data_IF_079729546280
#
_entry.id   IF_079729546280
#
_cell.length_a   1.000
_cell.length_b   1.000
_cell.length_c   1.000
_cell.angle_alpha   90.00
_cell.angle_beta   90.00
_cell.angle_gamma   90.00
#
_symmetry.space_group_name_H-M   'P 1'
#
loop_
_entity.id
_entity.type
_entity.pdbx_description
1 polymer ?
#
# COMPACT_ATOMS: atom_id res chain seq x y z
N UNK A 1 -0.10 25.63 4.53
CA UNK A 1 1.29 25.79 5.44
C UNK A 1 0.79 24.35 6.31
N UNK A 2 2.60 24.14 6.90
CA UNK A 2 2.81 22.82 7.53
C UNK A 2 1.84 22.84 8.64
N UNK A 3 1.12 21.73 9.46
CA UNK A 3 0.50 21.94 10.02
C UNK A 3 1.49 20.99 11.68
N UNK A 4 1.58 21.60 12.72
CA UNK A 4 2.68 21.78 14.22
C UNK A 4 4.22 21.82 13.39
N UNK A 5 5.03 22.12 14.69
CA UNK A 5 6.03 22.23 14.49
C UNK A 5 6.85 21.15 14.09
N UNK A 6 6.27 19.83 15.20
CA UNK A 6 6.68 18.50 15.08
C UNK A 6 6.77 17.80 13.95
N UNK A 7 5.49 18.01 13.16
CA UNK A 7 6.06 17.44 12.03
C UNK A 7 7.16 18.30 10.97
N UNK A 8 7.39 19.37 10.87
CA UNK A 8 8.73 19.91 10.30
C UNK A 8 9.81 18.94 10.83
N UNK A 9 9.96 19.12 12.81
CA UNK A 9 11.12 18.50 12.53
C UNK A 9 11.40 16.99 12.47
N UNK A 10 10.55 16.48 12.33
CA UNK A 10 10.51 15.32 11.38
C UNK A 10 10.98 14.62 10.12
N UNK A 11 9.85 15.55 9.25
CA UNK A 11 10.59 15.19 7.86
C UNK A 11 11.93 16.17 7.60
N UNK A 12 12.27 17.03 8.77
CA UNK A 12 13.85 17.62 8.61
C UNK A 12 14.59 16.33 8.96
N UNK A 13 14.49 15.93 10.20
CA UNK A 13 15.40 14.75 10.22
C UNK A 13 15.39 13.13 9.53
N UNK A 14 14.03 13.20 8.76
CA UNK A 14 14.05 12.25 7.63
C UNK A 14 14.96 12.37 6.22
N UNK A 15 15.08 13.73 6.25
CA UNK A 15 16.11 13.70 5.29
C UNK A 15 17.65 13.93 5.40
N UNK A 16 17.24 14.32 6.30
CA UNK A 16 18.98 14.40 6.83
C UNK A 16 19.88 13.17 7.77
N UNK A 17 19.19 12.58 8.39
CA UNK A 17 19.51 11.19 9.42
C UNK A 17 20.65 10.65 8.10
N UNK A 18 22.03 10.56 8.40
CA UNK A 18 22.63 9.69 7.49
C UNK A 18 22.62 8.70 7.32
N UNK A 19 22.26 7.57 6.31
CA UNK A 19 22.14 6.18 5.96
C UNK A 19 23.33 5.64 5.18
N UNK A 20 23.97 4.92 4.92
CA UNK A 20 24.71 3.97 4.09
C UNK A 20 23.96 3.54 2.64
N UNK A 21 24.56 4.25 1.58
CA UNK A 21 24.19 3.73 0.41
C UNK A 21 24.62 2.45 0.34
N UNK A 22 23.66 1.70 -0.55
CA UNK A 22 23.90 0.54 -1.24
C UNK A 22 25.72 0.24 -1.87
N UNK A 23 26.17 -0.49 -1.24
CA UNK A 23 27.86 -0.52 -1.68
C UNK A 23 28.08 -0.53 -3.30
N UNK A 24 26.77 -1.85 -3.97
CA UNK A 24 27.38 -2.31 -4.87
C UNK A 24 25.73 -2.11 -5.90
N UNK A 25 25.68 -0.83 -6.56
CA UNK A 25 24.83 -0.54 -7.18
C UNK A 25 24.96 0.64 -8.50
N UNK A 26 23.65 0.98 -8.95
CA UNK A 26 23.81 1.56 -10.18
C UNK A 26 24.00 3.04 -10.24
N UNK A 27 23.91 3.50 -8.45
CA UNK A 27 24.39 4.53 -8.60
C UNK A 27 25.70 5.00 -8.32
N UNK A 28 26.63 4.02 -7.88
CA UNK A 28 27.96 3.93 -7.65
C UNK A 28 28.86 5.11 -8.79
N UNK A 29 29.75 5.84 -8.31
CA UNK A 29 30.18 6.88 -8.86
C UNK A 29 30.62 6.87 -10.46
N UNK A 30 31.28 5.44 -10.74
CA UNK A 30 32.10 5.41 -12.06
C UNK A 30 30.39 4.72 -12.83
N UNK A 31 29.52 3.95 -12.43
CA UNK A 31 28.07 3.76 -13.32
C UNK A 31 27.23 5.03 -13.44
N UNK A 32 26.89 6.00 -12.13
CA UNK A 32 26.09 7.15 -12.62
C UNK A 32 25.36 7.29 -14.40
N UNK A 33 26.75 7.82 -14.28
CA UNK A 33 26.39 8.59 -15.63
C UNK A 33 25.80 8.09 -16.44
N UNK A 34 26.25 6.52 -16.75
CA UNK A 34 25.96 5.97 -17.95
C UNK A 34 24.83 5.20 -17.65
N UNK A 35 24.40 5.20 -16.05
CA UNK A 35 22.64 4.78 -16.02
C UNK A 35 21.72 5.54 -16.10
N UNK A 36 22.07 6.96 -15.68
CA UNK A 36 21.09 7.93 -16.13
C UNK A 36 21.06 8.14 -17.75
N UNK A 37 21.89 8.04 -18.63
CA UNK A 37 21.54 8.41 -20.34
C UNK A 37 20.80 7.14 -20.42
N UNK A 38 21.68 5.87 -20.00
CA UNK A 38 20.22 4.43 -20.38
C UNK A 38 18.94 4.52 -20.02
N UNK A 39 18.62 5.21 -19.23
CA UNK A 39 17.57 5.50 -18.90
C UNK A 39 16.10 6.62 -19.27
N UNK A 40 17.05 7.46 -20.16
CA UNK A 40 16.67 8.85 -20.35
C UNK A 40 15.29 8.25 -21.99
N UNK A 41 15.29 7.15 -22.40
CA UNK A 41 14.62 6.77 -23.30
C UNK A 41 13.90 5.32 -23.46
N UNK A 42 13.76 4.85 -21.57
CA UNK A 42 13.18 3.37 -21.46
C UNK A 42 12.11 4.01 -20.78
N UNK A 43 11.15 2.59 -21.00
CA UNK A 43 9.69 3.05 -20.32
C UNK A 43 9.91 2.54 -18.58
N UNK A 44 8.89 2.83 -17.97
CA UNK A 44 8.41 2.99 -17.00
C UNK A 44 8.34 1.74 -15.95
N UNK A 45 8.70 0.74 -16.60
CA UNK A 45 9.10 -0.97 -16.39
C UNK A 45 10.82 -0.58 -15.79
N UNK A 46 11.47 -0.50 -16.59
CA UNK A 46 12.90 -0.24 -16.88
C UNK A 46 13.55 0.72 -15.99
N UNK A 47 12.39 1.81 -15.57
CA UNK A 47 12.99 2.73 -14.53
C UNK A 47 12.50 2.07 -13.61
N UNK A 48 11.58 1.58 -12.98
CA UNK A 48 11.26 0.80 -11.67
C UNK A 48 12.32 -0.07 -11.51
N UNK A 49 12.59 -1.17 -12.26
CA UNK A 49 13.88 -2.19 -12.36
C UNK A 49 15.07 -2.03 -11.77
N UNK A 50 15.20 -1.20 -12.73
CA UNK A 50 16.81 -0.35 -12.63
C UNK A 50 17.21 0.40 -11.64
N UNK A 51 16.50 1.52 -11.14
CA UNK A 51 16.38 2.31 -9.98
C UNK A 51 15.76 2.48 -8.97
N UNK A 52 14.09 2.15 -9.23
CA UNK A 52 12.87 1.83 -8.32
C UNK A 52 13.75 1.87 -6.83
N UNK A 53 13.99 0.24 -6.76
CA UNK A 53 15.07 0.26 -5.09
C UNK A 53 16.38 0.88 -4.86
N UNK A 54 16.52 1.62 -5.52
CA UNK A 54 17.82 1.94 -5.12
C UNK A 54 17.07 3.90 -4.51
N UNK A 55 16.13 3.97 -5.17
CA UNK A 55 15.62 4.66 -4.44
C UNK A 55 14.21 4.83 -3.30
N UNK A 56 13.71 3.79 -3.22
CA UNK A 56 12.84 3.49 -2.19
C UNK A 56 13.16 1.84 -2.03
N UNK A 57 14.26 1.80 -1.64
CA UNK A 57 14.43 0.11 -0.90
C UNK A 57 13.57 -0.54 -0.12
N UNK A 58 13.73 -1.71 -0.47
CA UNK A 58 12.83 -2.83 -0.20
C UNK A 58 12.97 -3.39 0.95
N UNK A 59 12.02 -2.95 2.11
CA UNK A 59 11.98 -3.08 3.50
C UNK A 59 12.18 -4.65 3.64
N UNK A 60 11.61 -5.16 2.96
CA UNK A 60 11.60 -7.20 3.05
C UNK A 60 12.99 -7.45 2.81
N UNK A 61 13.70 -7.17 1.94
CA UNK A 61 15.31 -7.28 1.13
C UNK A 61 15.92 -7.13 2.46
N UNK A 62 15.81 -5.78 3.04
CA UNK A 62 16.67 -5.19 4.29
C UNK A 62 16.10 -6.03 5.59
N UNK A 63 15.09 -6.86 5.80
CA UNK A 63 15.11 -7.45 6.75
C UNK A 63 15.94 -8.47 6.45
N UNK A 64 15.82 -9.13 5.47
CA UNK A 64 16.97 -10.63 4.96
C UNK A 64 18.40 -10.10 5.34
N UNK A 65 18.43 -8.79 4.80
CA UNK A 65 20.10 -8.86 4.93
C UNK A 65 20.41 -8.52 6.50
N UNK A 66 19.45 -8.21 7.51
CA UNK A 66 19.87 -8.51 8.51
C UNK A 66 19.01 -6.91 9.22
N UNK A 67 18.61 -6.64 9.05
CA UNK A 67 17.25 -5.18 9.97
C UNK A 67 16.49 -6.23 9.92
N UNK A 68 16.46 -6.83 11.25
CA UNK A 68 15.68 -7.51 11.86
C UNK A 68 14.52 -6.41 12.55
N UNK A 69 14.64 -5.47 12.58
CA UNK A 69 14.00 -4.38 13.21
C UNK A 69 12.24 -4.14 12.58
N UNK A 70 13.00 -4.72 11.18
CA UNK A 70 11.85 -4.08 10.00
C UNK A 70 10.96 -5.18 9.79
N UNK A 71 11.07 -6.28 11.20
CA UNK A 71 9.86 -7.34 11.15
C UNK A 71 8.55 -7.17 11.05
N UNK A 72 7.94 -6.25 11.39
CA UNK A 72 6.56 -5.59 11.22
C UNK A 72 5.99 -5.35 10.18
N UNK A 73 6.87 -5.01 9.49
CA UNK A 73 6.69 -4.56 7.60
C UNK A 73 6.31 -5.64 6.41
N UNK A 74 5.18 -5.38 5.68
CA UNK A 74 4.53 -5.88 4.16
C UNK A 74 5.68 -5.01 3.68
N UNK A 75 5.77 -5.47 2.74
CA UNK A 75 5.53 -4.70 1.23
C UNK A 75 4.57 -5.66 0.45
N UNK A 76 4.31 -4.59 -0.77
CA UNK A 76 3.76 -5.34 -1.86
C UNK A 76 4.34 -4.20 -3.37
N UNK A 77 4.28 -4.62 -4.35
CA UNK A 77 4.69 -4.06 -5.81
C UNK A 77 3.82 -4.51 -6.79
N UNK A 78 3.47 -3.39 -7.33
CA UNK A 78 2.37 -3.56 -8.27
C UNK A 78 0.92 -4.42 -7.91
N UNK A 79 0.77 -4.42 -6.47
CA UNK A 79 -0.49 -5.16 -6.26
C UNK A 79 -1.52 -4.20 -5.95
N UNK A 80 -3.07 -4.62 -6.46
CA UNK A 80 -4.17 -3.67 -6.18
C UNK A 80 -4.87 -4.08 -4.75
N UNK A 81 -5.03 -3.14 -4.00
CA UNK A 81 -5.31 -2.88 -2.66
C UNK A 81 -6.84 -3.63 -2.80
N UNK A 82 -7.07 -4.67 -2.79
CA UNK A 82 -8.31 -5.71 -2.88
C UNK A 82 -8.94 -5.42 -1.95
N UNK A 83 -8.75 -5.70 -0.24
CA UNK A 83 -9.41 -5.11 0.58
C UNK A 83 -9.59 -3.99 0.82
N UNK A 84 -9.25 -3.09 0.39
CA UNK A 84 -9.81 -1.61 0.64
C UNK A 84 -10.93 -0.97 0.24
N UNK A 85 -11.44 0.20 1.35
CA UNK A 85 -12.55 0.53 0.80
C UNK A 85 -12.33 1.75 0.03
N UNK A 86 -12.75 1.60 -1.58
CA UNK A 86 -12.15 2.70 -2.27
C UNK A 86 -13.19 4.37 -1.80
N UNK A 87 -12.16 5.44 -2.39
CA UNK A 87 -12.79 6.90 -1.87
C UNK A 87 -13.94 7.00 -2.48
N UNK A 88 -14.40 6.19 -4.28
CA UNK A 88 -15.13 6.27 -4.85
C UNK A 88 -16.10 5.38 -4.66
N UNK A 89 -16.33 4.89 -3.48
CA UNK A 89 -16.66 3.06 -3.53
C UNK A 89 -18.41 3.13 -3.98
N UNK A 90 -18.89 4.46 -4.08
CA UNK A 90 -20.48 4.90 -4.55
C UNK A 90 -20.31 4.66 -6.45
N UNK A 91 -19.22 5.08 -6.87
CA UNK A 91 -19.19 4.61 -8.57
C UNK A 91 -19.18 3.45 -9.08
N UNK A 92 -19.65 3.08 -10.02
CA UNK A 92 -20.32 2.33 -10.87
C UNK A 92 -19.37 0.93 -10.93
N UNK A 93 -17.94 2.07 -11.26
CA UNK A 93 -16.23 1.18 -11.51
C UNK A 93 -15.65 1.90 -10.32
N UNK A 94 -15.51 1.24 -8.98
CA UNK A 94 -14.78 2.08 -7.99
C UNK A 94 -13.08 1.97 -8.44
N UNK A 95 -12.16 2.47 -8.16
CA UNK A 95 -10.90 2.66 -8.72
C UNK A 95 -10.47 2.26 -7.34
N UNK A 96 -9.49 1.26 -7.82
CA UNK A 96 -9.00 0.53 -6.62
C UNK A 96 -7.19 1.67 -6.80
N UNK A 97 -6.55 1.54 -5.37
CA UNK A 97 -5.24 1.59 -6.00
C UNK A 97 -4.22 0.54 -5.87
N UNK A 98 -3.33 0.67 -6.98
CA UNK A 98 -2.55 -0.28 -7.26
C UNK A 98 -0.95 0.43 -7.09
N UNK A 99 -0.32 0.88 -6.32
CA UNK A 99 1.02 1.16 -5.90
C UNK A 99 1.95 0.59 -6.41
N UNK A 100 2.91 1.13 -7.80
CA UNK A 100 4.27 0.37 -8.11
C UNK A 100 4.89 -0.41 -6.43
N UNK A 101 5.36 0.39 -5.94
CA UNK A 101 5.28 -0.11 -4.45
C UNK A 101 4.52 0.60 -3.30
N UNK A 102 4.03 -0.24 -2.18
CA UNK A 102 3.55 0.67 -1.44
C UNK A 102 4.27 -0.77 0.20
N UNK A 103 3.76 -0.03 1.68
CA UNK A 103 4.34 -0.48 2.79
C UNK A 103 3.59 -0.40 3.67
N UNK A 104 3.41 -1.42 4.42
CA UNK A 104 2.42 -1.32 5.44
C UNK A 104 2.73 -2.13 6.55
N UNK A 105 2.03 -2.77 7.45
CA UNK A 105 1.67 -3.76 8.99
C UNK A 105 1.72 -5.33 8.47
N UNK A 106 2.41 -6.28 8.63
CA UNK A 106 1.99 -6.99 8.41
C UNK A 106 0.85 -7.66 9.63
N UNK A 107 0.05 -8.53 9.80
CA UNK A 107 -0.64 -9.41 10.78
C UNK A 107 0.07 -9.55 11.80
N UNK A 108 1.21 -9.79 11.73
CA UNK A 108 1.96 -10.25 12.82
C UNK A 108 2.60 -8.97 13.99
N UNK A 109 2.46 -7.80 13.08
CA UNK A 109 2.82 -6.66 13.91
C UNK A 109 1.73 -5.89 15.01
N UNK A 110 1.00 -7.14 15.68
CA UNK A 110 -0.16 -7.14 16.32
C UNK A 110 -0.31 -7.81 17.26
N UNK A 111 -0.58 -7.89 18.26
CA UNK A 111 -0.42 -9.00 19.20
C UNK A 111 -2.23 -10.08 19.25
N UNK A 112 -1.85 -10.69 19.96
CA UNK A 112 -3.22 -11.74 19.21
C UNK A 112 -4.48 -11.07 19.86
N UNK A 113 -4.59 -10.08 21.00
CA UNK A 113 -5.36 -9.27 21.96
C UNK A 113 -5.95 -8.41 20.75
N UNK A 114 -5.05 -7.68 20.23
CA UNK A 114 -5.36 -6.58 19.33
C UNK A 114 -5.75 -7.07 17.89
N UNK A 115 -5.45 -8.42 16.79
CA UNK A 115 -6.01 -8.91 16.50
C UNK A 115 -7.42 -9.57 16.54
N UNK A 116 -7.95 -9.90 17.80
CA UNK A 116 -8.79 -9.91 17.89
C UNK A 116 -9.86 -8.96 18.40
N UNK A 117 -9.25 -7.90 18.62
CA UNK A 117 -9.96 -6.12 18.95
C UNK A 117 -10.49 -5.86 17.46
N UNK A 118 -9.35 -6.03 16.25
CA UNK A 118 -9.42 -5.57 14.78
C UNK A 118 -10.21 -6.45 14.01
N UNK A 119 -10.44 -7.61 14.26
CA UNK A 119 -11.18 -8.68 13.48
C UNK A 119 -12.77 -8.16 13.14
N UNK A 120 -13.97 -7.41 14.01
CA UNK A 120 -14.55 -7.06 13.63
C UNK A 120 -14.63 -5.92 12.53
N UNK A 121 -13.62 -5.08 12.20
CA UNK A 121 -13.52 -4.21 11.67
C UNK A 121 -13.14 -4.31 10.10
N UNK A 122 -11.63 -5.65 10.09
CA UNK A 122 -11.52 -5.92 8.90
C UNK A 122 -11.92 -7.15 8.44
N UNK A 123 -12.95 -7.87 9.14
CA UNK A 123 -14.08 -9.30 8.16
C UNK A 123 -12.72 -10.02 7.81
N UNK A 124 -13.12 -10.76 6.78
CA UNK A 124 -12.35 -11.81 6.46
C UNK A 124 -11.35 -11.89 4.73
N UNK A 125 -10.95 -12.44 4.06
CA UNK A 125 -10.22 -12.40 3.40
C UNK A 125 -10.84 -11.72 1.79
N UNK A 126 -11.95 -11.60 2.01
CA UNK A 126 -12.75 -11.36 0.78
C UNK A 126 -13.68 -9.87 1.34
N UNK A 127 -13.19 -9.75 2.32
CA UNK A 127 -13.64 -8.47 3.19
C UNK A 127 -12.90 -7.03 2.63
N UNK A 128 -13.92 -6.17 2.57
CA UNK A 128 -13.51 -4.59 2.06
C UNK A 128 -13.37 -3.77 3.70
N UNK A 129 -12.04 -3.47 4.05
CA UNK A 129 -11.94 -2.73 5.45
C UNK A 129 -11.50 -1.30 5.04
N UNK A 130 -11.76 0.01 6.49
CA UNK A 130 -11.04 0.27 5.92
C UNK A 130 -9.33 0.59 6.58
N UNK A 131 -8.79 -0.74 7.26
CA UNK A 131 -7.90 -1.32 7.99
C UNK A 131 -6.44 -1.93 7.65
N UNK A 132 -7.71 -2.75 6.20
CA UNK A 132 -6.55 -3.54 5.26
C UNK A 132 -6.55 -2.98 3.87
N UNK A 133 -5.64 -2.67 3.24
CA UNK A 133 -5.00 -2.47 1.73
C UNK A 133 -5.20 -3.81 0.77
N UNK A 134 -4.41 -5.10 1.42
CA UNK A 134 -4.64 -6.40 1.26
C UNK A 134 -5.04 -7.20 2.24
N UNK A 135 -5.18 -8.52 2.19
CA UNK A 135 -5.45 -9.41 3.23
C UNK A 135 -4.22 -9.29 3.73
N UNK A 136 -3.06 -9.34 3.45
CA UNK A 136 -1.96 -9.01 4.00
C UNK A 136 -0.96 -8.07 4.81
N UNK A 137 -1.88 -6.87 4.52
CA UNK A 137 -1.00 -5.46 4.60
C UNK A 137 -2.41 -4.74 5.33
N UNK A 138 -1.82 -4.47 6.66
CA UNK A 138 -3.03 -3.54 7.69
C UNK A 138 -2.13 -2.13 7.33
N UNK A 139 -2.82 -1.07 8.05
CA UNK A 139 -3.00 -0.18 7.75
C UNK A 139 -1.38 0.93 6.76
N UNK A 140 -1.60 0.73 5.46
CA UNK A 140 -0.51 1.17 4.50
C UNK A 140 -0.04 2.81 5.20
N UNK A 141 1.39 2.90 4.81
CA UNK A 141 1.55 4.01 5.19
C UNK A 141 3.02 4.48 4.75
N UNK A 142 2.95 3.90 3.62
CA UNK A 142 3.79 4.71 2.21
C UNK A 142 3.65 3.84 1.13
N UNK A 143 3.30 4.87 -0.15
CA UNK A 143 3.37 4.34 -1.18
C UNK A 143 4.35 5.17 -2.61
N UNK A 144 4.53 4.54 -3.05
CA UNK A 144 5.44 5.13 -4.73
C UNK A 144 4.88 5.01 -5.90
N UNK A 145 4.99 5.50 -6.72
CA UNK A 145 4.71 5.77 -8.08
C UNK A 145 5.94 6.07 -9.09
N UNK A 146 6.21 5.47 -9.97
CA UNK A 146 7.07 5.81 -11.05
C UNK A 146 6.63 5.83 -12.22
N UNK A 147 7.02 6.87 -13.00
CA UNK A 147 6.67 7.08 -14.14
C UNK A 147 7.76 7.29 -15.67
N UNK A 148 7.31 7.18 -16.48
CA UNK A 148 8.52 7.73 -17.65
C UNK A 148 8.32 9.42 -18.02
N UNK A 149 9.21 10.51 -17.87
CA UNK A 149 8.53 11.14 -18.50
C UNK A 149 8.32 12.51 -17.41
N UNK A 150 8.27 13.73 -17.88
CA UNK A 150 8.10 14.78 -16.98
C UNK A 150 6.82 14.95 -16.76
N UNK A 151 5.66 14.58 -17.61
CA UNK A 151 4.23 14.97 -17.58
C UNK A 151 3.91 13.28 -16.40
N UNK A 152 4.61 12.64 -16.16
CA UNK A 152 4.29 11.66 -15.77
C UNK A 152 3.99 11.59 -13.94
N UNK A 153 4.77 12.57 -13.84
CA UNK A 153 4.95 12.52 -11.76
C UNK A 153 3.77 13.45 -11.37
N UNK A 154 2.97 14.03 -12.82
CA UNK A 154 1.41 14.49 -12.19
C UNK A 154 0.43 13.63 -11.67
N UNK A 155 0.51 12.81 -12.41
CA UNK A 155 -0.01 11.73 -12.92
C UNK A 155 0.15 10.61 -11.51
N UNK A 156 1.62 10.22 -11.27
CA UNK A 156 2.07 9.87 -10.06
C UNK A 156 1.38 10.68 -8.74
N UNK A 157 1.69 11.62 -8.54
CA UNK A 157 1.01 12.34 -7.80
C UNK A 157 -0.57 12.30 -7.71
N UNK A 158 -1.32 11.73 -8.50
CA UNK A 158 -2.35 11.62 -7.90
C UNK A 158 -3.26 10.56 -8.02
N UNK A 159 -2.06 9.27 -8.32
CA UNK A 159 -2.53 8.18 -8.18
C UNK A 159 -1.80 7.69 -6.13
N UNK A 160 -1.01 8.41 -5.65
CA UNK A 160 -0.73 8.62 -4.93
C UNK A 160 -1.54 8.95 -4.19
N UNK A 161 -1.95 10.32 -4.18
CA UNK A 161 -2.96 11.11 -3.89
C UNK A 161 -4.10 10.40 -3.42
N UNK A 162 -4.58 9.34 -4.29
CA UNK A 162 -5.79 8.52 -3.93
C UNK A 162 -5.05 7.42 -2.60
N UNK A 163 -4.05 6.73 -3.13
CA UNK A 163 -3.36 5.52 -1.88
C UNK A 163 -3.53 6.23 -0.90
N UNK A 164 -2.47 7.51 -0.46
CA UNK A 164 -2.80 8.09 0.48
C UNK A 164 -3.47 8.49 1.36
N UNK A 165 -4.73 8.95 0.67
CA UNK A 165 -5.65 9.36 1.25
C UNK A 165 -6.56 8.20 1.64
N UNK A 166 -6.71 6.96 1.01
CA UNK A 166 -7.12 5.56 1.57
C UNK A 166 -6.16 5.78 3.29
N UNK A 167 -4.76 5.37 3.00
CA UNK A 167 -4.21 5.18 4.17
C UNK A 167 -4.22 6.01 5.26
N UNK A 168 -4.52 7.59 5.32
CA UNK A 168 -4.95 8.38 5.76
C UNK A 168 -6.66 8.62 6.96
N UNK A 169 -7.44 7.88 5.72
CA UNK A 169 -8.46 7.65 6.15
C UNK A 169 -8.47 6.48 7.19
N UNK A 170 -8.00 5.59 7.10
CA UNK A 170 -7.84 3.86 7.72
C UNK A 170 -7.83 4.41 9.21
N UNK A 171 -6.53 5.13 9.38
CA UNK A 171 -5.88 5.76 11.18
C UNK A 171 -6.92 6.92 11.45
N UNK A 172 -7.62 7.79 10.68
CA UNK A 172 -8.41 8.37 11.13
C UNK A 172 -9.73 7.76 11.46
N UNK A 173 -10.30 6.89 11.07
CA UNK A 173 -11.63 6.04 11.10
C UNK A 173 -11.13 5.27 12.59
N UNK A 174 -10.23 4.43 13.03
CA UNK A 174 -9.46 4.31 14.66
C UNK A 174 -9.33 4.60 15.31
N UNK A 175 -9.12 6.39 15.23
CA UNK A 175 -8.85 7.26 16.41
C UNK A 175 -10.40 7.98 16.50
N UNK A 176 -11.46 8.11 15.54
CA UNK A 176 -11.95 8.45 15.72
C UNK A 176 -13.33 7.03 17.04
N UNK A 177 -12.74 5.76 16.36
CA UNK A 177 -13.79 4.90 17.36
C UNK A 177 -13.46 4.75 18.59
N UNK A 178 -12.18 5.60 18.84
CA UNK A 178 -11.87 5.77 19.98
C UNK A 178 -10.95 6.72 20.92
N UNK A 179 -12.37 8.25 20.11
CA UNK A 179 -12.31 9.32 20.68
C UNK A 179 -10.95 10.12 20.48
N UNK A 180 -9.90 9.44 20.17
CA UNK A 180 -8.93 10.05 20.03
C UNK A 180 -8.38 11.25 18.44
N UNK A 181 -9.30 11.48 17.93
CA UNK A 181 -8.98 11.84 16.55
C UNK A 181 -8.25 13.00 16.54
N UNK A 182 -8.70 14.01 17.66
CA UNK A 182 -7.75 15.53 17.92
C UNK A 182 -6.43 14.80 17.75
N UNK A 183 -5.65 14.05 18.16
CA UNK A 183 -4.36 13.44 18.14
C UNK A 183 -3.34 13.39 16.86
N UNK A 184 -4.16 13.28 15.96
CA UNK A 184 -4.05 13.32 14.40
C UNK A 184 -3.74 14.54 13.70
N UNK A 185 -4.91 15.88 14.03
CA UNK A 185 -5.37 16.65 13.42
C UNK A 185 -3.80 17.44 13.51
N UNK A 186 -3.82 17.77 11.80
CA UNK A 186 -2.01 18.62 11.14
C UNK A 186 -0.93 17.44 11.73
N UNK A 187 -1.14 16.06 12.18
CA UNK A 187 -0.17 15.70 12.20
C UNK A 187 -0.02 14.65 10.56
N UNK A 188 1.43 14.43 10.20
CA UNK A 188 2.10 13.84 9.11
C UNK A 188 1.65 12.32 9.61
N UNK A 189 0.92 11.53 8.74
CA UNK A 189 0.54 9.89 9.37
C UNK A 189 1.23 9.29 8.30
N UNK A 190 1.47 9.48 6.91
CA UNK A 190 1.79 8.63 5.67
C UNK A 190 2.60 9.59 4.45
N UNK A 191 3.14 8.67 4.28
CA UNK A 191 4.16 9.62 2.80
C UNK A 191 4.38 8.82 1.76
N UNK A 192 4.28 10.06 0.68
CA UNK A 192 4.64 9.24 -0.64
C UNK A 192 5.70 9.67 -1.43
N UNK A 193 6.42 9.05 -2.47
CA UNK A 193 6.96 9.30 -3.21
C UNK A 193 6.82 9.56 -4.70
N UNK A 194 7.17 9.93 -5.36
CA UNK A 194 6.76 9.65 -6.83
C UNK A 194 8.09 10.14 -7.51
N UNK A 195 8.51 9.55 -8.04
CA UNK A 195 9.47 9.70 -9.50
C UNK A 195 9.32 9.18 -10.78
N UNK A 196 10.84 9.89 -11.68
CA UNK A 196 10.78 9.33 -12.78
C UNK A 196 12.30 8.66 -13.10
N UNK A 197 13.05 8.97 -14.26
CA UNK A 197 14.46 8.77 -14.66
C UNK A 197 15.39 9.94 -14.15
N UNK A 198 14.30 11.29 -13.99
CA UNK A 198 16.00 12.07 -13.21
C UNK A 198 15.23 12.69 -11.86
N UNK A 199 13.87 12.55 -11.93
CA UNK A 199 13.36 13.59 -10.76
C UNK A 199 12.28 12.90 -9.79
N UNK A 200 12.61 13.40 -8.56
CA UNK A 200 11.85 12.94 -7.45
C UNK A 200 10.95 13.91 -6.75
N UNK A 201 9.76 13.45 -6.08
CA UNK A 201 8.63 14.16 -5.42
C UNK A 201 8.66 13.90 -4.11
N UNK A 202 8.65 14.29 -3.06
CA UNK A 202 8.97 13.22 -1.49
C UNK A 202 7.38 14.31 -0.77
N UNK A 203 6.15 13.89 -0.18
CA UNK A 203 5.21 14.38 0.49
C UNK A 203 5.29 13.37 1.40
N UNK A 204 4.57 14.18 2.70
CA UNK A 204 3.92 13.79 4.02
C UNK A 204 2.71 14.25 3.94
N UNK A 205 1.63 13.14 4.37
CA UNK A 205 0.20 13.39 3.96
C UNK A 205 -0.48 13.60 5.78
N UNK A 206 -1.47 14.22 5.81
CA UNK A 206 -1.86 14.55 6.77
C UNK A 206 -3.74 15.27 6.73
N UNK A 207 -4.32 14.41 8.18
CA UNK A 207 -5.52 14.97 8.36
C UNK A 207 -5.89 16.56 8.91
N UNK A 208 -6.55 17.13 8.52
CA UNK A 208 -7.18 18.20 9.32
C UNK A 208 -8.45 18.08 9.67
N UNK A 209 -8.93 17.75 11.00
CA UNK A 209 -10.23 17.39 11.78
C UNK A 209 -11.02 18.41 12.56
N UNK A 210 -11.98 19.04 11.79
CA UNK A 210 -13.20 19.33 12.91
C UNK A 210 -14.02 19.01 12.90
N UNK A 211 -14.84 19.11 13.55
CA UNK A 211 -16.11 18.59 14.22
C UNK A 211 -17.42 17.88 13.22
N UNK A 212 -17.14 19.00 12.28
CA UNK A 212 -18.15 18.35 10.85
C UNK A 212 -17.20 17.17 9.83
N UNK A 213 -16.35 17.89 9.44
CA UNK A 213 -15.44 17.23 8.47
C UNK A 213 -14.39 16.74 8.79
N UNK A 214 -13.80 16.00 8.03
CA UNK A 214 -12.18 15.61 8.23
C UNK A 214 -11.42 15.88 6.53
N UNK A 215 -10.32 16.52 6.29
CA UNK A 215 -9.70 16.70 5.07
C UNK A 215 -8.40 16.58 4.96
N UNK A 216 -8.77 15.77 3.67
CA UNK A 216 -6.77 15.17 3.78
C UNK A 216 -6.08 16.36 2.82
N UNK A 217 -4.88 16.41 3.60
CA UNK A 217 -3.93 17.54 2.90
C UNK A 217 -2.62 16.77 2.48
N UNK A 218 -1.52 17.43 1.36
CA UNK A 218 -0.31 16.99 1.30
C UNK A 218 0.54 18.31 1.87
N UNK A 219 1.80 17.66 2.03
CA UNK A 219 2.78 18.57 2.37
C UNK A 219 4.15 18.29 1.40
N UNK A 220 4.47 19.33 0.54
CA UNK A 220 5.18 18.74 -0.11
C UNK A 220 6.88 18.75 1.17
N UNK A 221 7.86 17.66 0.87
CA UNK A 221 8.87 17.07 2.03
C UNK A 221 9.75 17.94 1.13
N UNK A 222 10.01 17.50 0.23
CA UNK A 222 11.11 17.88 -1.20
C UNK A 222 10.85 17.65 -2.45
N UNK A 223 11.24 18.57 -3.38
CA UNK A 223 11.17 18.02 -4.52
C UNK A 223 12.67 18.54 -5.32
N UNK A 224 13.16 17.50 -5.89
CA UNK A 224 14.50 18.04 -6.53
C UNK A 224 15.45 16.69 -8.03
N UNK A 225 15.95 17.09 -8.54
CA UNK A 225 16.04 16.32 -9.35
C UNK A 225 17.64 15.62 -8.61
N UNK A 226 17.71 14.22 -9.36
CA UNK A 226 18.60 13.90 -8.20
C UNK A 226 19.78 13.24 -9.76
N UNK A 227 19.68 13.76 -10.77
CA UNK A 227 20.78 13.37 -11.60
C UNK A 227 21.93 15.20 -11.74
N UNK A 228 21.29 16.34 -11.45
CA UNK A 228 21.88 17.59 -10.99
C UNK A 228 22.83 17.49 -10.18
N UNK A 229 23.82 18.54 -10.93
CA UNK A 229 25.03 18.55 -9.73
C UNK A 229 26.04 17.17 -9.77
N UNK A 230 25.99 16.94 -10.62
CA UNK A 230 27.01 15.35 -10.93
C UNK A 230 26.32 14.30 -9.46
N UNK A 231 25.09 14.26 -9.89
CA UNK A 231 24.43 13.17 -8.86
C UNK A 231 24.50 13.48 -7.10
N UNK A 232 24.47 14.86 -6.94
CA UNK A 232 24.81 14.72 -5.70
C UNK A 232 23.85 14.69 -4.32
N UNK A 233 22.75 14.66 -4.84
CA UNK A 233 21.41 13.77 -4.33
C UNK A 233 21.16 12.35 -4.73
N UNK A 234 21.77 11.91 -5.41
CA UNK A 234 21.28 10.30 -5.81
C UNK A 234 20.85 9.59 -4.48
N UNK A 235 21.34 9.49 -3.73
CA UNK A 235 21.12 8.44 -2.21
C UNK A 235 20.33 9.55 -1.12
N UNK A 236 19.41 10.54 -2.01
CA UNK A 236 18.71 11.52 -0.78
C UNK A 236 17.25 10.93 -0.74
N UNK A 237 16.74 10.03 -1.71
CA UNK A 237 15.24 9.29 -1.57
C UNK A 237 15.56 7.90 -1.24
N UNK A 238 16.85 7.14 -1.02
CA UNK A 238 17.18 6.12 -0.46
C UNK A 238 17.07 6.54 1.46
N UNK A 239 18.01 7.26 1.47
CA UNK A 239 17.94 8.22 3.01
C UNK A 239 16.74 8.23 3.77
N UNK A 240 15.83 9.08 2.88
CA UNK A 240 14.31 9.60 3.48
C UNK A 240 13.82 8.07 3.52
N UNK A 241 14.05 7.05 2.54
CA UNK A 241 13.54 5.78 2.51
C UNK A 241 13.25 5.25 3.96
N UNK A 242 14.90 4.67 3.75
CA UNK A 242 15.17 3.76 5.23
C UNK A 242 14.89 4.83 6.64
N UNK A 243 14.86 6.10 6.54
CA UNK A 243 14.84 7.01 7.86
C UNK A 243 13.01 7.18 8.05
N UNK A 244 12.66 7.02 6.95
CA UNK A 244 10.83 6.33 7.14
C UNK A 244 10.79 5.02 8.38
N UNK A 245 11.34 3.89 7.67
CA UNK A 245 11.45 2.83 7.91
C UNK A 245 11.68 2.18 9.81
N UNK A 246 13.07 3.17 10.10
CA UNK A 246 13.66 3.43 11.28
C UNK A 246 13.40 3.84 12.28
N UNK A 247 13.28 5.53 12.01
CA UNK A 247 13.07 6.39 12.48
C UNK A 247 11.43 6.81 12.74
N UNK A 248 10.40 6.66 11.71
CA UNK A 248 9.00 7.34 11.99
C UNK A 248 7.96 5.84 12.07
N UNK A 249 8.66 4.90 11.72
CA UNK A 249 7.54 3.56 11.57
C UNK A 249 7.54 3.07 12.96
N UNK A 250 8.96 2.60 13.82
CA UNK A 250 8.25 2.55 15.65
C UNK A 250 7.13 3.17 16.43
N UNK A 251 7.33 4.69 16.30
CA UNK A 251 6.55 5.28 16.91
C UNK A 251 4.93 5.68 16.09
N UNK A 252 4.97 5.39 14.92
CA UNK A 252 3.79 5.55 14.20
C UNK A 252 3.44 3.75 14.56
N UNK A 253 3.91 2.96 14.69
CA UNK A 253 3.00 1.67 15.33
C UNK A 253 2.75 1.22 16.10
N UNK A 254 3.77 2.24 17.08
CA UNK A 254 3.13 1.96 18.64
C UNK A 254 1.73 3.14 18.99
N UNK A 255 1.80 4.22 17.95
CA UNK A 255 0.68 4.71 18.24
C UNK A 255 -0.93 4.25 17.60
N UNK A 256 -0.34 3.14 16.49
CA UNK A 256 -1.93 2.58 15.97
C UNK A 256 -2.40 1.33 16.77
N UNK A 257 -1.51 0.74 17.52
CA UNK A 257 -1.45 -0.10 18.68
C UNK A 257 -1.72 -0.14 19.98
N UNK A 258 -1.75 1.67 20.59
CA UNK A 258 -2.15 2.17 21.46
C UNK A 258 -3.93 2.54 20.98
N UNK A 259 -3.61 2.83 20.06
CA UNK A 259 -5.90 2.99 19.74
C UNK A 259 -6.28 1.75 19.43
N UNK A 260 -5.77 0.12 18.78
CA UNK A 260 -6.71 -0.41 19.01
C UNK A 260 -6.69 -1.48 20.17
N UNK A 261 -5.84 -1.22 21.30
CA UNK A 261 -5.64 -1.69 22.43
C UNK A 261 -7.33 -1.24 23.28
N UNK A 262 -7.64 -0.17 22.61
CA UNK A 262 -8.86 0.97 23.12
C UNK A 262 -10.39 0.51 22.57
N UNK A 263 -9.53 -0.57 21.39
CA UNK A 263 -11.50 -0.51 20.51
C UNK A 263 -12.20 -1.45 21.56
N UNK A 264 -13.51 -1.25 21.21
CA UNK A 264 -14.38 -2.12 22.47
C UNK A 264 -14.39 -3.34 21.86
N UNK A 265 -14.22 -4.18 22.92
CA UNK A 265 -14.29 -5.79 23.51
C UNK A 265 -15.57 -6.49 22.09
N UNK A 266 -16.40 -5.55 22.90
CA UNK A 266 -18.12 -5.65 23.04
C UNK A 266 -19.20 -6.01 22.05
N UNK A 267 -18.29 -5.63 20.53
CA UNK A 267 -18.72 -6.23 19.46
C UNK A 267 -18.47 -7.94 18.87
N UNK A 268 -17.56 -8.39 19.67
CA UNK A 268 -17.90 -10.25 19.74
C UNK A 268 -18.58 -10.34 21.01
N UNK A 269 -19.51 -10.11 21.83
CA UNK A 269 -20.49 -10.49 23.15
C UNK A 269 -21.57 -10.42 21.92
N UNK A 270 -21.86 -9.50 21.49
CA UNK A 270 -23.54 -8.57 20.85
C UNK A 270 -23.94 -10.33 19.83
N UNK A 271 -22.68 -10.30 18.93
CA UNK A 271 -23.44 -11.36 17.91
C UNK A 271 -23.69 -13.02 18.31
N UNK A 272 -22.52 -13.27 19.00
CA UNK A 272 -22.36 -14.64 19.72
C UNK A 272 -23.98 -14.85 20.92
N UNK A 273 -24.69 -13.79 21.38
CA UNK A 273 -25.54 -13.87 21.88
C UNK A 273 -27.34 -14.03 21.23
N UNK A 274 -27.17 -13.38 20.10
CA UNK A 274 -28.30 -13.15 19.08
C UNK A 274 -28.26 -14.32 17.94
N UNK A 275 -27.19 -15.21 17.66
CA UNK A 275 -27.37 -16.61 17.30
C UNK A 275 -28.02 -17.90 18.68
N UNK A 276 -27.75 -17.02 19.62
CA UNK A 276 -27.60 -18.01 20.73
C UNK A 276 -29.61 -18.25 20.98
N UNK A 277 -30.79 -18.70 20.49
CA UNK A 277 -31.57 -18.73 21.17
C UNK A 277 -33.04 -19.17 19.87
N UNK A 278 -32.86 -20.62 19.79
CA UNK A 278 -33.74 -21.27 19.96
C UNK A 278 -33.52 -23.14 20.02
N UNK A 279 -33.75 -23.40 21.06
CA UNK A 279 -33.55 -25.13 21.12
C UNK A 279 -35.04 -25.27 20.52
N UNK A 280 -34.77 -26.49 20.11
CA UNK A 280 -36.01 -27.16 19.91
C UNK A 280 -36.27 -27.37 18.07
N UNK A 281 -36.15 -28.76 17.40
CA UNK A 281 -36.16 -30.19 18.22
C UNK A 281 -35.74 -30.83 16.93
N UNK A 282 -34.92 -31.76 17.41
CA UNK A 282 -34.90 -33.47 16.50
C UNK A 282 -34.60 -33.58 15.30
N UNK A 283 -33.80 -33.72 14.36
CA UNK A 283 -33.05 -35.04 13.04
C UNK A 283 -31.35 -35.26 13.95
N UNK A 284 -31.37 -36.48 15.01
CA UNK A 284 -30.29 -36.84 14.68
C UNK A 284 -30.58 -38.31 14.56
N UNK A 285 -31.68 -38.94 14.31
CA UNK A 285 -31.71 -40.49 13.80
C UNK A 285 -32.21 -40.61 11.96
N UNK A 286 -31.76 -40.22 11.25
CA UNK A 286 -31.82 -40.84 10.01
C UNK A 286 -30.63 -40.51 9.41
N UNK A 287 -29.89 -41.15 9.13
CA UNK A 287 -29.08 -41.29 7.84
C UNK A 287 -28.23 -43.03 8.19
N UNK A 288 -28.43 -43.50 8.71
CA UNK A 288 -27.83 -45.07 8.73
C UNK A 288 -29.03 -45.97 8.19
N UNK A 289 -28.92 -45.63 6.80
CA UNK A 289 -30.03 -46.44 6.08
C UNK A 289 -29.55 -46.27 4.47
N UNK A 290 -28.74 -46.31 4.11
CA UNK A 290 -28.49 -46.17 2.41
C UNK A 290 -26.76 -45.98 2.27
N UNK A 291 -26.33 -47.22 1.71
CA UNK A 291 -25.21 -47.33 0.71
C UNK A 291 -24.32 -48.02 1.31
N UNK A 292 -25.24 -49.87 1.61
CA UNK A 292 -23.91 -50.58 0.84
C UNK A 292 -24.07 -51.10 -0.61
N UNK A 293 -23.51 -50.75 -1.56
CA UNK A 293 -23.24 -51.12 -3.26
C UNK A 293 -22.40 -50.41 -3.82
N UNK A 294 -21.37 -50.86 -4.64
CA UNK A 294 -20.78 -50.92 -5.61
C UNK A 294 -19.56 -50.61 -4.89
N UNK A 295 -18.21 -51.07 -4.81
CA UNK A 295 -17.22 -51.04 -5.11
C UNK A 295 -16.96 -51.85 -6.58
N UNK A 296 -16.86 -51.03 -7.51
CA UNK A 296 -15.81 -51.74 -8.61
C UNK A 296 -15.46 -50.75 -9.72
N UNK A 297 -14.36 -49.98 -10.22
CA UNK A 297 -14.20 -49.88 -11.25
C UNK A 297 -13.39 -48.54 -11.57
N UNK A 298 -11.91 -48.91 -10.95
CA UNK A 298 -10.34 -48.17 -11.46
C UNK A 298 -10.63 -48.37 -13.31
N UNK A 299 -10.64 -47.42 -13.73
CA UNK A 299 -10.25 -46.82 -15.12
C UNK A 299 -9.64 -45.53 -15.46
N UNK A 300 -8.35 -45.35 -15.72
CA UNK A 300 -7.42 -44.59 -16.43
C UNK A 300 -8.07 -43.26 -17.62
N UNK A 301 -8.00 -42.15 -17.08
CA UNK A 301 -7.74 -41.67 -18.83
C UNK A 301 -7.12 -39.97 -18.34
N UNK A 302 -6.57 -39.61 -19.17
CA UNK A 302 -5.83 -38.46 -19.20
C UNK A 302 -6.53 -37.15 -19.67
N UNK A 303 -5.71 -35.64 -19.54
CA UNK A 303 -6.09 -34.66 -19.75
C UNK A 303 -6.01 -34.25 -21.15
N UNK A 304 -7.04 -33.83 -21.64
CA UNK A 304 -6.83 -33.20 -23.09
C UNK A 304 -8.02 -32.02 -23.60
N UNK A 305 -7.78 -31.06 -23.97
CA UNK A 305 -8.90 -30.31 -24.43
C UNK A 305 -9.67 -28.95 -23.81
N UNK A 306 -9.09 -27.98 -23.33
CA UNK A 306 -9.86 -26.44 -23.46
C UNK A 306 -9.64 -25.72 -24.89
N UNK A 307 -11.01 -26.03 -25.60
CA UNK A 307 -10.81 -25.47 -26.29
C UNK A 307 -11.19 -23.72 -26.17
N UNK A 308 -10.23 -22.57 -26.53
CA UNK A 308 -10.87 -21.46 -27.34
C UNK A 308 -11.95 -20.63 -26.89
N UNK A 309 -11.68 -19.36 -26.18
CA UNK A 309 -13.00 -18.31 -27.04
C UNK A 309 -12.78 -17.41 -25.80
N UNK A 310 -12.38 -16.02 -25.80
CA UNK A 310 -12.20 -14.59 -26.42
C UNK A 310 -12.13 -13.56 -26.34
N UNK A 311 -10.53 -13.15 -27.47
CA UNK A 311 -10.27 -11.69 -27.32
C UNK A 311 -10.89 -10.98 -28.48
N UNK A 312 -11.28 -9.39 -27.95
CA UNK A 312 -12.00 -8.44 -29.25
C UNK A 312 -12.01 -7.37 -28.29
N UNK A 313 -10.91 -7.19 -29.34
CA UNK A 313 -9.94 -5.82 -29.22
C UNK A 313 -9.99 -4.81 -30.03
N UNK A 314 -11.09 -4.39 -30.22
CA UNK A 314 -11.55 -3.09 -31.20
C UNK A 314 -10.38 -2.76 -31.89
N UNK A 315 -10.14 -2.11 -32.79
CA UNK A 315 -9.41 -1.48 -33.60
C UNK A 315 -9.99 -0.11 -34.05
N UNK A 316 -9.45 1.04 -34.52
CA UNK A 316 -10.23 1.75 -34.77
C UNK A 316 -10.01 2.12 -36.83
N UNK A 317 -10.61 2.78 -37.39
CA UNK A 317 -10.59 2.62 -38.79
C UNK A 317 -9.64 3.64 -39.26
N UNK A 318 -9.04 3.95 -40.64
CA UNK A 318 -8.41 4.66 -40.96
C UNK A 318 -9.43 5.70 -42.08
N UNK A 319 -8.70 7.28 -41.68
CA UNK A 319 -8.83 7.95 -42.89
C UNK A 319 -8.08 7.64 -44.58
N UNK A 320 -8.85 7.59 -45.48
CA UNK A 320 -8.08 7.52 -46.65
C UNK A 320 -8.47 8.89 -47.60
N UNK A 321 -6.98 9.01 -48.13
CA UNK A 321 -6.90 10.38 -48.84
C UNK A 321 -7.09 10.01 -50.10
N UNK A 322 -7.80 10.86 -51.11
CA UNK A 322 -7.99 11.10 -52.28
C UNK A 322 -7.30 12.13 -52.77
N UNK A 323 -6.24 11.84 -53.54
CA UNK A 323 -5.48 12.66 -54.75
C UNK A 323 -5.85 12.66 -55.90
N UNK A 324 -5.34 13.47 -57.00
CA UNK A 324 -5.43 14.17 -58.49
C UNK A 324 -6.64 13.45 -59.03
N UNK A 325 -7.28 14.84 -59.29
CA UNK A 325 -7.26 15.49 -60.99
C UNK A 325 -7.94 16.68 -60.84
#
# INVERSE_FOLDING_TARGET
MIHTKKSRELCKKLLEQKQLPPIDSLFRDDLFDETCRDLQTRNEARVLRDIGMLLVPSAETLRKLGDKSLGSLIESVNESWSNCIPLDATRLTPTRPQPDYSLGFRREAFTEEQLQRLEPFIGDVFSRSYFAATYRMYFPFFASEAKCGREGLDVADRQNAHSMAIAVTAVVELFKAVGREKELDGEILVFSVSHDNESVRIYGWYPTISVYKTTIHRHTIRKFNFTELDGRDRWATDTFTKNVYRVYMPGFLGLIQSAVDQLPHDLLCGIRSDLGGSENSGLSQQLESQSISAANGLGQMTPDSFGQLSSKRQKPAGDSATDVS
#
